data_IF_600404376446
#
_entry.id   IF_600404376446
#
_cell.length_a   1.000
_cell.length_b   1.000
_cell.length_c   1.000
_cell.angle_alpha   90.00
_cell.angle_beta   90.00
_cell.angle_gamma   90.00
#
_symmetry.space_group_name_H-M   'P 1'
#
loop_
_entity.id
_entity.type
_entity.pdbx_description
1 polymer ?
#
# COMPACT_ATOMS: atom_id res chain seq x y z
N UNK A 1 4.58 -8.36 -12.48
CA UNK A 1 3.55 -7.17 -12.41
C UNK A 1 3.53 -7.11 -11.25
N UNK A 2 3.08 -5.47 -10.30
CA UNK A 2 2.99 -5.29 -9.05
C UNK A 2 1.68 -5.87 -8.81
N UNK A 3 1.11 -6.31 -7.69
CA UNK A 3 -0.47 -6.37 -7.35
C UNK A 3 -0.33 -5.88 -6.40
N UNK A 4 -1.67 -5.05 -6.01
CA UNK A 4 -1.59 -3.84 -4.71
C UNK A 4 -3.52 -4.24 -4.32
N UNK A 5 -3.61 -4.67 -3.51
CA UNK A 5 -5.02 -5.31 -2.78
C UNK A 5 -5.05 -4.09 -1.94
N UNK A 6 -6.78 -3.24 -1.81
CA UNK A 6 -7.00 -1.86 -0.62
C UNK A 6 -7.66 -2.81 -0.12
N UNK A 7 -7.88 -3.32 1.04
CA UNK A 7 -9.19 -3.66 2.07
C UNK A 7 -9.58 -2.72 2.49
N UNK A 8 -10.76 -2.56 2.61
CA UNK A 8 -11.82 -1.87 3.35
C UNK A 8 -12.93 -3.06 3.73
N UNK A 9 -13.66 -2.61 5.18
CA UNK A 9 -14.54 -2.89 5.39
C UNK A 9 -15.90 -2.55 5.17
N UNK A 10 -16.50 -3.25 6.03
CA UNK A 10 -17.94 -3.35 5.47
C UNK A 10 -18.47 -1.64 5.56
N UNK A 11 -18.15 -1.12 6.12
CA UNK A 11 -18.45 0.83 6.28
C UNK A 11 -17.35 1.72 5.21
N UNK A 12 -16.64 0.86 4.38
CA UNK A 12 -15.64 1.40 3.50
C UNK A 12 -14.43 2.22 3.67
N UNK A 13 -14.51 1.92 5.18
CA UNK A 13 -13.05 2.63 5.44
C UNK A 13 -12.32 1.60 5.41
N UNK A 14 -10.96 2.02 5.19
CA UNK A 14 -9.81 1.52 4.83
C UNK A 14 -8.73 0.62 5.97
N UNK A 15 -8.58 -0.47 5.76
CA UNK A 15 -8.39 -1.07 6.96
C UNK A 15 -6.42 -1.95 6.50
N UNK A 16 -6.39 -1.14 5.11
CA UNK A 16 -5.08 -1.74 4.82
C UNK A 16 -4.64 -1.83 3.53
N UNK A 17 -3.45 -2.44 3.00
CA UNK A 17 -3.57 -2.87 1.65
C UNK A 17 -2.49 -3.94 1.81
N UNK A 18 -1.94 -4.24 0.68
CA UNK A 18 -0.64 -5.41 0.89
C UNK A 18 -0.10 -5.52 -1.04
N UNK A 19 0.61 -5.70 -1.11
CA UNK A 19 1.83 -5.73 -2.29
C UNK A 19 2.65 -6.66 -2.69
N UNK A 20 1.93 -7.16 -3.65
CA UNK A 20 3.03 -8.39 -3.91
C UNK A 20 3.41 -8.43 -5.36
N UNK A 21 4.79 -9.30 -5.62
CA UNK A 21 5.03 -9.33 -7.13
C UNK A 21 6.36 -8.08 -7.23
N UNK A 22 6.46 -8.48 -8.41
CA UNK A 22 7.34 -7.44 -8.73
C UNK A 22 7.48 -7.24 -10.26
N UNK A 23 8.01 -6.28 -11.28
CA UNK A 23 7.59 -6.04 -12.19
C UNK A 23 8.38 -7.22 -13.05
N UNK A 24 8.87 -8.11 -13.24
CA UNK A 24 9.43 -9.44 -13.47
C UNK A 24 10.54 -8.67 -14.75
N UNK A 25 11.04 -7.45 -15.19
CA UNK A 25 12.10 -7.62 -15.70
C UNK A 25 13.03 -6.52 -15.47
N UNK A 26 14.34 -6.43 -15.92
CA UNK A 26 15.11 -5.06 -15.93
C UNK A 26 15.41 -4.31 -16.13
N UNK A 27 13.91 -3.40 -17.13
CA UNK A 27 14.22 -2.59 -17.58
C UNK A 27 13.89 -1.08 -16.78
N UNK A 28 14.20 -0.12 -17.37
CA UNK A 28 14.64 1.21 -15.87
C UNK A 28 12.96 1.42 -15.54
N UNK A 29 12.34 1.79 -16.46
CA UNK A 29 10.81 1.56 -16.16
C UNK A 29 10.50 1.00 -14.53
N UNK A 30 11.02 0.27 -14.61
CA UNK A 30 10.52 -0.73 -12.95
C UNK A 30 10.96 -0.47 -12.20
N UNK A 31 11.99 0.19 -11.66
CA UNK A 31 12.65 0.50 -10.55
C UNK A 31 12.16 1.67 -10.20
N UNK A 32 11.38 2.23 -11.05
CA UNK A 32 10.74 3.49 -10.45
C UNK A 32 9.30 2.92 -10.29
N UNK A 33 8.91 1.89 -10.41
CA UNK A 33 7.80 1.89 -10.21
C UNK A 33 7.58 1.38 -8.78
N UNK A 34 8.54 0.27 -8.97
CA UNK A 34 8.96 -0.12 -7.23
C UNK A 34 9.17 0.43 -6.24
N UNK A 35 10.04 1.39 -6.60
CA UNK A 35 10.29 2.47 -5.58
C UNK A 35 9.23 3.49 -5.20
N UNK A 36 8.61 3.53 -5.91
CA UNK A 36 7.45 4.39 -6.00
C UNK A 36 6.03 3.81 -4.61
N UNK A 37 6.06 2.55 -4.61
CA UNK A 37 5.46 1.62 -4.21
C UNK A 37 6.24 1.28 -2.92
N UNK A 38 7.06 1.37 -2.75
CA UNK A 38 8.04 1.19 -1.55
C UNK A 38 8.25 2.25 -0.43
N UNK A 39 8.12 3.54 -1.28
CA UNK A 39 8.03 4.56 -0.45
C UNK A 39 6.86 5.01 -0.18
N UNK A 40 5.75 4.93 -0.29
CA UNK A 40 4.49 4.93 -0.27
C UNK A 40 3.81 3.76 0.96
N UNK A 41 4.51 2.56 0.91
CA UNK A 41 4.52 2.02 2.40
C UNK A 41 5.19 2.11 2.95
N UNK A 42 6.40 2.48 2.98
CA UNK A 42 7.10 2.88 3.89
C UNK A 42 6.90 4.16 5.09
N UNK A 43 6.56 5.13 3.84
CA UNK A 43 5.94 5.95 4.85
C UNK A 43 4.17 5.94 5.20
N UNK A 44 3.78 5.40 5.19
CA UNK A 44 2.71 4.85 5.72
C UNK A 44 2.96 4.18 6.88
N UNK A 45 3.81 3.18 7.03
CA UNK A 45 3.93 2.38 8.00
C UNK A 45 4.33 3.01 9.49
N UNK A 46 5.56 4.54 8.45
CA UNK A 46 6.51 5.39 9.62
C UNK A 46 5.17 6.50 9.97
N UNK A 47 4.30 6.79 9.08
CA UNK A 47 3.61 8.02 9.79
C UNK A 47 1.83 7.27 10.84
N UNK A 48 2.14 6.21 10.60
CA UNK A 48 1.07 4.98 11.24
C UNK A 48 1.91 5.01 12.81
N UNK A 49 2.99 4.71 12.85
CA UNK A 49 3.83 4.36 14.39
C UNK A 49 4.18 5.87 14.78
N UNK A 50 4.63 6.90 13.81
CA UNK A 50 4.82 8.13 14.72
C UNK A 50 3.48 8.35 15.19
N UNK A 51 2.27 8.89 14.58
CA UNK A 51 0.97 9.00 15.32
C UNK A 51 0.23 8.20 15.80
N UNK A 52 0.52 7.30 16.05
CA UNK A 52 -0.53 6.07 16.71
C UNK A 52 0.03 5.36 17.79
N UNK A 53 1.22 5.43 17.48
CA UNK A 53 2.19 3.97 18.46
C UNK A 53 2.24 2.95 17.96
N UNK A 54 1.67 2.42 16.97
CA UNK A 54 0.86 1.07 16.25
C UNK A 54 2.86 0.13 16.97
N UNK A 55 2.04 -0.88 17.16
CA UNK A 55 3.20 -2.15 16.49
C UNK A 55 2.66 -3.49 16.37
N UNK A 56 3.69 -3.92 15.27
CA UNK A 56 2.98 -5.31 14.98
C UNK A 56 1.83 -5.41 14.07
N UNK A 57 1.92 -3.96 12.94
CA UNK A 57 0.59 -3.88 12.35
C UNK A 57 1.04 -3.93 10.88
N UNK A 58 2.39 -4.81 10.48
CA UNK A 58 2.26 -4.29 9.14
C UNK A 58 3.67 -5.66 8.99
N UNK A 59 4.42 -6.20 7.72
CA UNK A 59 5.00 -7.45 7.38
C UNK A 59 5.75 -6.92 6.07
N UNK A 60 7.04 -7.57 6.16
CA UNK A 60 7.76 -7.44 4.94
C UNK A 60 8.24 -8.36 4.94
N UNK A 61 8.55 -9.01 3.29
CA UNK A 61 9.25 -9.79 3.12
C UNK A 61 10.00 -9.57 1.58
N UNK A 62 11.34 -9.79 2.32
CA UNK A 62 12.50 -9.61 1.03
C UNK A 62 12.71 -10.68 0.31
N UNK A 63 13.54 -10.56 -0.78
CA UNK A 63 13.55 -11.92 -1.61
C UNK A 63 12.56 -11.55 -2.50
N UNK A 64 12.39 -13.00 -3.10
CA UNK A 64 12.03 -13.43 -4.21
C UNK A 64 10.29 -13.14 -3.96
N UNK A 65 9.51 -13.20 -3.06
CA UNK A 65 8.20 -12.88 -3.09
C UNK A 65 7.67 -11.28 -3.01
N UNK A 66 8.98 -10.18 -3.04
CA UNK A 66 8.61 -9.11 -2.93
C UNK A 66 7.23 -8.65 -2.14
N UNK A 67 6.71 -9.57 -0.95
CA UNK A 67 5.72 -9.12 -0.52
C UNK A 67 5.35 -7.88 0.40
N UNK A 68 4.67 -6.73 0.71
CA UNK A 68 4.27 -6.18 2.02
C UNK A 68 3.05 -5.93 2.32
N UNK A 69 3.10 -5.47 3.82
CA UNK A 69 1.49 -5.06 4.24
C UNK A 69 1.37 -4.59 5.42
N UNK A 70 0.38 -4.17 5.65
CA UNK A 70 0.17 -2.65 6.01
C UNK A 70 -1.21 -3.39 6.61
N UNK A 71 -1.84 -3.07 7.80
CA UNK A 71 -2.96 -3.86 8.15
C UNK A 71 -3.91 -2.59 9.66
N UNK A 72 -5.30 -2.31 9.75
CA UNK A 72 -5.17 -1.78 10.98
C UNK A 72 -5.15 -2.96 12.45
N UNK A 73 -4.71 -2.66 13.03
CA UNK A 73 -4.84 -3.94 14.23
C UNK A 73 -6.94 -3.85 14.90
N UNK A 74 -6.56 -5.08 15.48
CA UNK A 74 -7.84 -5.59 15.41
C UNK A 74 -8.33 -5.03 17.07
N UNK A 75 -8.22 -4.05 17.72
CA UNK A 75 -8.42 -3.34 19.18
C UNK A 75 -7.85 -1.93 19.35
N UNK A 76 -8.38 -1.03 18.61
CA UNK A 76 -8.16 0.55 18.37
C UNK A 76 -9.75 1.58 18.81
N UNK A 77 -9.06 2.58 19.48
CA UNK A 77 -9.79 3.94 19.50
C UNK A 77 -10.62 4.11 18.78
N UNK A 78 -11.91 5.14 18.67
CA UNK A 78 -12.15 5.70 17.21
C UNK A 78 -11.31 6.79 16.83
N UNK A 79 -10.36 7.12 17.87
CA UNK A 79 -10.00 8.56 17.69
C UNK A 79 -8.58 8.10 16.94
N UNK A 80 -7.75 7.17 16.80
CA UNK A 80 -7.41 6.17 16.85
C UNK A 80 -7.96 6.07 15.05
N UNK A 81 -8.95 5.47 14.65
CA UNK A 81 -9.29 5.12 13.61
C UNK A 81 -9.76 6.20 12.55
N UNK A 82 -9.97 7.55 13.55
CA UNK A 82 -9.83 8.86 12.53
C UNK A 82 -8.67 9.09 11.96
N UNK A 83 -7.26 9.22 12.72
CA UNK A 83 -6.48 9.47 12.01
C UNK A 83 -5.52 8.82 11.46
N UNK A 84 -5.86 7.09 11.49
CA UNK A 84 -5.33 5.90 10.91
C UNK A 84 -6.28 6.13 9.18
N UNK A 85 -7.67 6.61 9.20
CA UNK A 85 -8.30 6.56 7.85
C UNK A 85 -7.87 8.00 7.19
N UNK A 86 -7.43 9.55 7.64
CA UNK A 86 -6.68 10.05 6.99
C UNK A 86 -5.17 9.89 6.27
N UNK A 87 -4.34 9.36 7.27
CA UNK A 87 -3.50 8.40 6.42
C UNK A 87 -3.60 7.47 5.36
N UNK A 88 -4.17 6.69 5.72
CA UNK A 88 -4.67 5.71 4.79
C UNK A 88 -4.51 6.40 3.67
N UNK A 89 -6.14 6.75 3.28
CA UNK A 89 -6.99 7.60 2.34
C UNK A 89 -5.86 8.44 1.83
N UNK A 90 -4.62 9.23 2.38
CA UNK A 90 -3.42 10.14 1.96
C UNK A 90 -2.60 8.72 1.15
N UNK A 91 -2.41 7.59 1.79
CA UNK A 91 -1.55 6.86 0.90
C UNK A 91 -2.29 6.41 -0.40
N UNK A 92 -3.45 6.17 -0.11
CA UNK A 92 -4.07 5.08 -1.33
C UNK A 92 -4.08 6.17 -2.48
N UNK A 93 -4.51 7.62 -2.03
CA UNK A 93 -4.07 8.74 -2.83
C UNK A 93 -3.07 8.17 -3.82
N UNK A 94 -1.79 8.41 -3.01
CA UNK A 94 -0.69 8.67 -3.80
C UNK A 94 -0.52 6.73 -4.37
N UNK A 95 -0.81 5.98 -4.31
CA UNK A 95 -1.01 4.17 -4.64
C UNK A 95 -1.84 4.44 -6.07
N UNK A 96 -2.93 5.15 -6.10
CA UNK A 96 -3.84 5.54 -7.26
C UNK A 96 -2.87 6.53 -8.32
N UNK A 97 -2.66 7.25 -8.19
CA UNK A 97 -1.89 8.87 -8.64
C UNK A 97 -0.73 7.30 -9.44
N UNK A 98 0.09 6.81 -8.80
CA UNK A 98 1.23 6.07 -9.25
C UNK A 98 0.36 5.16 -10.46
N UNK A 99 -0.50 4.29 -9.71
CA UNK A 99 -1.04 3.59 -10.73
C UNK A 99 -1.62 4.05 -12.06
N UNK A 100 -1.71 5.27 -12.10
CA UNK A 100 -2.49 6.18 -13.86
C UNK A 100 -1.29 6.58 -14.12
N UNK A 101 0.22 6.91 -13.69
CA UNK A 101 1.08 7.24 -14.25
C UNK A 101 1.88 6.23 -14.71
N UNK A 102 1.72 5.35 -14.39
CA UNK A 102 2.54 3.79 -14.89
C UNK A 102 1.79 3.52 -15.97
N UNK A 103 0.35 3.84 -16.25
CA UNK A 103 -0.35 3.29 -17.00
C UNK A 103 -0.30 3.91 -18.40
N UNK A 104 -0.07 5.42 -18.09
CA UNK A 104 0.11 6.47 -19.11
C UNK A 104 1.93 6.31 -19.99
N UNK A 105 2.46 6.00 -18.73
CA UNK A 105 4.43 5.84 -19.53
C UNK A 105 4.44 4.91 -19.70
N UNK A 106 4.02 3.75 -19.08
CA UNK A 106 4.68 2.06 -18.96
C UNK A 106 3.51 1.31 -19.72
N UNK A 107 2.48 1.50 -19.50
CA UNK A 107 1.05 0.70 -20.16
C UNK A 107 0.48 0.06 -18.75
N UNK A 108 -0.33 -1.34 -18.73
CA UNK A 108 -1.10 -1.56 -18.00
C UNK A 108 -0.55 -2.85 -17.31
N UNK A 109 1.26 -3.51 -18.23
CA UNK A 109 1.39 -4.54 -17.74
C UNK A 109 2.25 -4.35 -16.38
N UNK A 110 2.72 -3.39 -15.49
CA UNK A 110 3.53 -3.63 -14.54
C UNK A 110 2.75 -3.40 -13.33
N UNK A 111 1.71 -2.60 -13.32
CA UNK A 111 1.16 -2.38 -11.69
C UNK A 111 -0.71 -2.68 -11.99
N UNK A 112 -1.07 -3.25 -10.84
CA UNK A 112 -2.71 -3.29 -11.30
C UNK A 112 -2.57 -3.65 -9.65
N UNK A 113 -3.56 -2.17 -9.27
CA UNK A 113 -4.61 -2.05 -7.87
C UNK A 113 -5.81 -2.47 -7.84
N UNK A 114 -6.54 -3.16 -7.03
CA UNK A 114 -7.87 -3.67 -6.71
C UNK A 114 -8.04 -3.55 -5.72
N UNK A 115 -9.39 -3.22 -5.14
CA UNK A 115 -9.72 -3.21 -3.58
C UNK A 115 -11.01 -4.29 -3.31
N UNK A 116 -10.64 -5.14 -2.15
CA UNK A 116 -11.82 -5.89 -1.70
C UNK A 116 -12.47 -5.41 -0.34
N UNK A 117 -13.33 -6.05 -0.33
CA UNK A 117 -14.01 -5.71 1.14
C UNK A 117 -13.99 -6.78 1.61
N UNK A 118 -13.77 -6.61 3.17
CA UNK A 118 -13.77 -8.11 4.03
C UNK A 118 -14.52 -8.49 4.96
#
# INVERSE_FOLDING_TARGET
MISIVIWKDQKGRILGFSSEGHAGYEEEGKDIICSSISTLFTTCVNALEEQLSWKDFYMVTGNESNFCEVWTPESITEKERETAQVIFKTIVRGILDVEESVKENYGTSYLRVTTKTK
#
